data_IF_261242640790
#
_entry.id   IF_261242640790
#
_cell.length_a   1.000
_cell.length_b   1.000
_cell.length_c   1.000
_cell.angle_alpha   90.00
_cell.angle_beta   90.00
_cell.angle_gamma   90.00
#
_symmetry.space_group_name_H-M   'P 1'
#
loop_
_entity.id
_entity.type
_entity.pdbx_description
1 polymer ?
#
# COMPACT_ATOMS: atom_id res chain seq x y z
N UNK A 1 -1.87 -13.48 -6.59
CA UNK A 1 -1.96 -13.69 -5.15
C UNK A 1 -3.85 -13.42 -5.64
N UNK A 2 -4.16 -14.68 -4.37
CA UNK A 2 -5.24 -15.00 -4.19
C UNK A 2 -6.66 -13.87 -3.60
N UNK A 3 -6.12 -13.04 -2.59
CA UNK A 3 -6.81 -11.70 -2.08
C UNK A 3 -5.88 -11.17 -1.48
N UNK A 4 -5.93 -9.31 -1.81
CA UNK A 4 -4.48 -8.37 -1.60
C UNK A 4 -5.33 -8.00 -0.54
N UNK A 5 -4.53 -7.38 0.59
CA UNK A 5 -4.69 -6.42 1.90
C UNK A 5 -4.24 -5.74 1.78
N UNK A 6 -4.67 -4.77 2.18
CA UNK A 6 -4.05 -3.18 2.20
C UNK A 6 -3.69 -2.57 3.57
N UNK A 7 -2.43 -2.27 3.97
CA UNK A 7 -2.42 -1.70 5.10
C UNK A 7 -1.70 -0.02 5.39
N UNK A 8 -1.75 0.81 6.07
CA UNK A 8 -1.06 2.14 6.29
C UNK A 8 -1.86 2.80 7.98
N UNK A 9 -1.07 3.63 8.03
CA UNK A 9 -1.57 4.26 8.93
C UNK A 9 -1.41 6.28 8.49
N UNK A 10 -2.28 6.82 9.50
CA UNK A 10 -2.74 8.37 9.22
C UNK A 10 -2.93 8.46 7.81
N UNK A 11 -2.27 9.44 7.27
CA UNK A 11 -2.27 9.88 5.94
C UNK A 11 -1.97 9.22 4.74
N UNK A 12 -0.92 8.12 4.76
CA UNK A 12 -0.57 6.93 4.01
C UNK A 12 -1.60 6.01 4.12
N UNK A 13 -2.21 5.73 5.04
CA UNK A 13 -3.17 4.85 5.01
C UNK A 13 -4.60 4.64 4.38
N UNK A 14 -4.54 6.92 4.41
CA UNK A 14 -5.73 6.92 3.42
C UNK A 14 -5.51 7.06 1.81
N UNK A 15 -4.01 6.87 1.39
CA UNK A 15 -3.26 6.67 0.42
C UNK A 15 -3.83 5.42 -0.36
N UNK A 16 -3.72 4.42 1.06
CA UNK A 16 -3.77 3.29 0.58
C UNK A 16 -4.73 2.80 1.12
N UNK A 17 -5.77 3.65 0.88
CA UNK A 17 -7.55 3.11 0.92
C UNK A 17 -7.53 3.54 -0.67
N UNK A 18 -7.00 4.27 -1.23
CA UNK A 18 -7.59 4.71 -2.07
C UNK A 18 -7.07 3.52 -3.36
N UNK A 19 -6.27 3.18 -3.12
CA UNK A 19 -5.57 1.88 -3.83
C UNK A 19 -6.62 0.39 -3.88
N UNK A 20 -7.01 0.51 -2.33
CA UNK A 20 -7.65 -0.54 -2.23
C UNK A 20 -9.04 -0.99 -3.24
N UNK A 21 -9.69 0.45 -2.96
CA UNK A 21 -10.91 0.74 -4.04
C UNK A 21 -10.72 0.43 -5.31
N UNK A 22 -9.93 1.10 -5.76
CA UNK A 22 -9.26 0.83 -7.09
C UNK A 22 -9.29 -0.70 -7.48
N UNK A 23 -8.19 -1.22 -6.93
CA UNK A 23 -8.48 -2.81 -7.01
C UNK A 23 -9.86 -3.68 -6.83
N UNK A 24 -10.51 -3.43 -5.73
CA UNK A 24 -12.11 -3.17 -6.08
C UNK A 24 -12.49 -3.14 -7.41
N UNK A 25 -12.43 -2.18 -8.07
CA UNK A 25 -13.49 -1.78 -9.45
C UNK A 25 -12.60 -2.86 -10.40
N UNK A 26 -10.89 -2.80 -10.47
CA UNK A 26 -10.49 -4.03 -11.16
C UNK A 26 -11.22 -5.34 -10.81
N UNK A 27 -12.15 -5.85 -9.90
CA UNK A 27 -12.96 -7.21 -10.01
C UNK A 27 -11.82 -7.72 -9.19
N UNK A 28 -10.62 -7.37 -8.53
CA UNK A 28 -10.14 -7.96 -7.29
C UNK A 28 -10.16 -7.74 -6.42
N UNK A 29 -10.20 -9.10 -5.30
CA UNK A 29 -10.98 -9.09 -4.23
C UNK A 29 -9.83 -8.71 -3.35
N UNK A 30 -10.43 -7.32 -2.26
CA UNK A 30 -9.43 -6.38 -1.97
C UNK A 30 -10.08 -5.95 -0.85
N UNK A 31 -9.27 -5.94 0.31
CA UNK A 31 -9.31 -5.59 1.73
C UNK A 31 -8.70 -4.84 2.43
N UNK A 32 -9.03 -3.82 3.38
CA UNK A 32 -8.17 -2.62 3.65
C UNK A 32 -8.38 -3.04 5.20
N UNK A 33 -7.23 -3.35 5.56
CA UNK A 33 -6.93 -4.08 6.81
C UNK A 33 -7.43 -2.56 8.13
N UNK A 34 -8.27 -3.44 9.10
CA UNK A 34 -8.96 -2.56 10.36
C UNK A 34 -10.12 -2.18 9.88
N UNK A 35 -11.07 -3.31 8.71
CA UNK A 35 -12.37 -2.52 8.64
C UNK A 35 -13.01 -3.65 9.08
N UNK A 36 -13.95 -3.64 9.55
CA UNK A 36 -15.24 -4.82 10.20
C UNK A 36 -15.19 -5.88 9.43
N UNK A 37 -15.20 -5.64 8.56
CA UNK A 37 -15.45 -7.23 7.11
C UNK A 37 -14.32 -7.39 6.59
N UNK A 38 -12.81 -7.35 7.12
CA UNK A 38 -12.10 -7.93 6.65
C UNK A 38 -11.28 -9.17 7.20
N UNK A 39 -11.37 -10.22 6.34
CA UNK A 39 -11.21 -11.50 6.71
C UNK A 39 -9.66 -11.91 7.47
N UNK A 40 -9.37 -13.16 7.76
CA UNK A 40 -8.07 -13.97 8.00
C UNK A 40 -7.11 -14.02 6.82
N UNK A 41 -5.89 -13.43 6.97
CA UNK A 41 -5.20 -13.61 5.78
C UNK A 41 -4.12 -15.32 5.83
N UNK A 42 -3.82 -15.76 4.52
CA UNK A 42 -3.13 -16.84 4.37
C UNK A 42 -2.46 -17.32 3.39
N UNK A 43 -1.84 -17.97 3.41
CA UNK A 43 -1.13 -18.33 2.72
C UNK A 43 -1.64 -18.07 1.36
N UNK A 44 -0.65 -17.66 -0.07
CA UNK A 44 -1.27 -17.04 -1.29
C UNK A 44 -2.04 -15.82 -0.85
N UNK A 45 -1.77 -15.18 -0.29
CA UNK A 45 -2.62 -13.67 -0.17
C UNK A 45 -1.30 -12.80 -0.52
N UNK A 46 -1.75 -11.59 -0.74
CA UNK A 46 -0.67 -10.44 -0.51
C UNK A 46 -0.82 -9.38 0.58
N UNK A 47 -0.25 -9.20 1.63
CA UNK A 47 -0.52 -7.34 2.30
C UNK A 47 0.63 -6.74 1.69
N UNK A 48 -0.21 -5.15 1.51
CA UNK A 48 0.24 -4.69 0.35
C UNK A 48 0.52 -3.22 1.69
N UNK A 49 2.08 -3.01 2.35
CA UNK A 49 1.95 -1.80 3.51
C UNK A 49 2.63 -0.37 2.83
N UNK A 50 2.23 0.32 2.97
CA UNK A 50 1.90 2.12 2.85
C UNK A 50 2.78 2.18 4.32
N UNK A 51 4.18 2.43 3.73
CA UNK A 51 4.63 2.97 5.36
C UNK A 51 5.75 4.24 4.89
N UNK A 52 5.71 5.33 5.19
CA UNK A 52 7.38 6.49 4.41
C UNK A 52 8.21 5.63 6.04
N UNK A 53 7.95 5.72 6.57
CA UNK A 53 9.67 5.26 7.89
C UNK A 53 9.67 3.61 8.05
N UNK A 54 9.06 2.62 7.30
CA UNK A 54 8.92 1.44 7.38
C UNK A 54 8.68 1.22 8.54
N UNK A 55 9.14 1.54 9.82
CA UNK A 55 8.83 1.21 11.32
C UNK A 55 7.69 1.77 12.34
N UNK A 56 6.63 1.82 11.51
CA UNK A 56 5.29 1.68 12.84
C UNK A 56 4.99 0.94 13.25
N UNK A 57 4.66 0.39 14.35
CA UNK A 57 4.52 -0.64 15.20
C UNK A 57 3.67 -1.24 14.80
N UNK A 58 2.70 -0.73 14.62
CA UNK A 58 1.31 -1.73 14.30
C UNK A 58 1.51 -2.42 12.59
N UNK A 59 2.23 -1.52 12.01
CA UNK A 59 2.49 -2.15 10.50
C UNK A 59 3.35 -3.60 10.49
N UNK A 60 4.69 -3.03 11.39
CA UNK A 60 5.87 -3.89 11.80
C UNK A 60 4.61 -5.03 12.16
N UNK A 61 4.45 -5.48 13.10
CA UNK A 61 3.44 -6.51 13.75
C UNK A 61 2.95 -6.96 12.41
N UNK A 62 1.69 -6.19 11.91
CA UNK A 62 1.24 -7.33 10.71
C UNK A 62 1.92 -7.77 9.75
N UNK A 63 3.14 -6.63 9.01
CA UNK A 63 4.12 -7.53 8.67
C UNK A 63 4.43 -9.01 8.93
N UNK A 64 5.27 -8.81 10.01
CA UNK A 64 5.78 -10.32 10.78
C UNK A 64 4.63 -11.39 10.63
N UNK A 65 3.19 -10.80 11.13
CA UNK A 65 2.16 -12.04 11.41
C UNK A 65 1.53 -12.48 9.85
N UNK A 66 1.97 -11.67 8.71
CA UNK A 66 1.69 -11.98 7.83
C UNK A 66 2.68 -13.33 7.06
N UNK A 67 3.66 -12.83 7.50
CA UNK A 67 5.10 -13.73 7.22
C UNK A 67 5.08 -15.05 7.41
N UNK A 68 4.20 -14.87 9.13
CA UNK A 68 4.49 -15.90 9.88
C UNK A 68 2.81 -17.13 9.15
N UNK A 69 2.25 -16.43 8.49
CA UNK A 69 0.81 -17.32 8.03
C UNK A 69 1.44 -17.36 6.44
N UNK A 70 2.52 -17.83 6.16
CA UNK A 70 3.10 -18.22 4.43
C UNK A 70 2.21 -16.57 3.72
N UNK A 71 1.78 -15.71 4.07
CA UNK A 71 1.45 -14.42 2.79
C UNK A 71 3.13 -13.92 2.44
N UNK A 72 2.45 -13.11 1.26
CA UNK A 72 3.49 -12.62 0.95
C UNK A 72 3.30 -11.36 1.18
N UNK A 73 4.48 -10.48 1.57
CA UNK A 73 4.50 -9.05 1.98
C UNK A 73 4.68 -8.01 0.97
N UNK A 74 4.75 -6.92 0.43
CA UNK A 74 5.01 -6.43 -0.58
C UNK A 74 4.91 -4.68 0.50
N UNK A 75 5.98 -3.62 -0.09
CA UNK A 75 6.04 -2.30 0.98
C UNK A 75 6.05 -0.97 -0.05
N UNK A 76 5.66 0.12 0.06
CA UNK A 76 5.87 1.02 0.04
C UNK A 76 6.29 2.26 0.66
N UNK A 77 7.92 2.78 0.55
CA UNK A 77 8.88 3.04 1.50
C UNK A 77 9.34 4.25 1.32
N UNK A 78 9.78 4.98 1.84
CA UNK A 78 11.05 5.90 1.97
C UNK A 78 12.46 4.99 2.19
N UNK A 79 12.30 4.09 3.40
CA UNK A 79 13.51 3.70 3.76
C UNK A 79 13.50 1.97 3.64
N UNK A 80 13.60 1.25 2.49
CA UNK A 80 14.08 -0.13 2.18
C UNK A 80 14.72 -0.70 3.37
N UNK A 81 15.54 -0.20 3.76
CA UNK A 81 16.57 -1.01 5.04
C UNK A 81 15.86 -0.79 6.11
N UNK A 82 14.54 -0.40 6.48
CA UNK A 82 13.57 -0.33 7.80
C UNK A 82 12.81 -1.57 7.72
N UNK A 83 12.77 -2.40 8.84
CA UNK A 83 11.97 -3.30 9.33
C UNK A 83 10.78 -3.62 8.22
N UNK A 84 9.77 -3.03 7.87
CA UNK A 84 8.84 -3.74 7.17
C UNK A 84 9.72 -4.06 5.59
N UNK A 85 10.39 -3.06 5.28
CA UNK A 85 11.14 -2.87 3.70
C UNK A 85 11.97 -4.69 4.22
N UNK A 86 12.90 -5.06 4.96
CA UNK A 86 13.76 -6.19 4.87
C UNK A 86 12.82 -7.68 5.31
N UNK A 87 10.92 -7.20 5.74
CA UNK A 87 10.24 -8.51 5.75
C UNK A 87 9.33 -8.48 4.75
N UNK A 88 9.62 -7.52 3.53
CA UNK A 88 8.93 -7.12 2.51
C UNK A 88 9.48 -8.46 1.37
N UNK A 89 8.93 -9.14 0.64
CA UNK A 89 9.15 -9.96 -0.87
C UNK A 89 9.40 -8.72 -1.83
N UNK A 90 8.62 -7.94 -1.80
CA UNK A 90 8.55 -6.57 -2.78
C UNK A 90 8.62 -5.46 -2.02
N UNK A 91 9.62 -4.39 -2.57
CA UNK A 91 9.32 -3.01 -2.21
C UNK A 91 9.79 -2.38 -3.03
N UNK A 92 8.83 -1.14 -3.07
CA UNK A 92 8.87 0.05 -4.00
C UNK A 92 9.47 1.34 -3.04
N UNK A 93 10.41 1.99 -3.45
CA UNK A 93 11.19 3.06 -2.53
C UNK A 93 10.64 4.44 -3.22
N UNK A 94 10.09 5.74 -2.55
CA UNK A 94 9.61 6.23 -2.69
C UNK A 94 11.05 7.74 -1.91
N UNK A 95 11.28 8.20 -2.47
CA UNK A 95 12.65 8.82 -2.76
C UNK A 95 11.54 10.45 -2.18
N UNK A 96 11.71 10.60 -0.71
CA UNK A 96 10.73 12.15 0.15
C UNK A 96 11.60 12.14 1.11
N UNK A 97 11.52 13.20 2.11
CA UNK A 97 11.84 13.95 3.74
C UNK A 97 10.74 13.03 4.23
N UNK A 98 10.99 12.77 5.82
CA UNK A 98 10.08 12.71 6.77
C UNK A 98 10.88 12.79 7.96
N UNK A 99 10.09 13.71 8.71
CA UNK A 99 10.20 13.95 9.89
C UNK A 99 10.30 13.17 11.13
N UNK A 100 10.30 11.76 10.71
CA UNK A 100 10.01 10.17 11.36
C UNK A 100 11.32 9.78 11.30
N UNK A 101 12.26 10.38 10.67
CA UNK A 101 13.85 9.85 10.70
C UNK A 101 14.65 10.58 10.80
N UNK A 102 15.77 10.29 11.26
CA UNK A 102 16.79 11.10 10.94
C UNK A 102 17.97 10.53 9.89
N UNK A 103 17.65 10.27 9.25
CA UNK A 103 18.38 9.75 8.13
C UNK A 103 17.77 10.84 6.79
N UNK A 104 19.43 11.73 6.19
CA UNK A 104 18.71 12.23 5.06
C UNK A 104 18.85 11.84 3.83
N UNK A 105 18.03 11.71 3.08
CA UNK A 105 17.22 11.13 2.04
C UNK A 105 17.92 12.18 1.20
N UNK A 106 18.61 13.34 1.44
CA UNK A 106 18.77 14.44 -0.12
C UNK A 106 17.99 14.69 -0.87
N UNK A 107 16.63 14.58 -0.33
CA UNK A 107 15.47 15.25 -0.83
C UNK A 107 14.95 16.07 0.36
N UNK A 108 14.85 17.48 -0.52
CA UNK A 108 14.19 18.72 -0.18
C UNK A 108 12.48 18.69 -0.15
N UNK A 109 11.84 19.47 0.89
CA UNK A 109 10.48 19.79 0.41
C UNK A 109 10.12 20.48 1.61
N UNK A 110 9.34 21.91 0.80
CA UNK A 110 8.67 23.12 1.25
C UNK A 110 7.41 22.48 2.10
N UNK A 111 6.67 21.24 1.75
CA UNK A 111 5.26 20.62 2.21
C UNK A 111 5.43 20.17 3.87
N UNK A 112 4.49 20.01 4.85
CA UNK A 112 4.98 20.00 5.76
C UNK A 112 5.45 18.15 6.13
N UNK A 113 5.93 17.67 6.88
CA UNK A 113 5.85 16.26 7.10
C UNK A 113 6.29 15.60 6.61
N UNK A 114 5.29 14.17 5.79
CA UNK A 114 5.28 13.28 4.92
C UNK A 114 4.42 13.58 3.55
N UNK A 115 4.48 14.70 3.27
CA UNK A 115 3.25 15.08 2.65
C UNK A 115 3.83 14.79 0.85
N UNK A 116 5.33 14.67 0.71
CA UNK A 116 5.51 14.37 -0.57
C UNK A 116 5.83 12.94 -0.66
N UNK A 117 5.98 12.40 0.29
CA UNK A 117 6.07 10.72 0.77
C UNK A 117 3.79 10.38 -0.06
N UNK A 118 3.06 10.96 1.03
CA UNK A 118 2.39 10.13 0.95
C UNK A 118 1.35 10.79 -0.98
N UNK A 119 1.65 11.96 -1.14
CA UNK A 119 1.31 12.39 -2.22
C UNK A 119 1.92 11.49 -3.68
N UNK A 120 3.37 11.24 -3.52
CA UNK A 120 3.99 10.27 -4.26
C UNK A 120 3.26 8.83 -4.33
N UNK A 121 3.04 8.24 -2.88
CA UNK A 121 2.45 7.33 -2.57
C UNK A 121 0.90 6.83 -3.51
N UNK A 122 0.17 7.62 -3.26
CA UNK A 122 -0.89 8.01 -4.18
C UNK A 122 -0.89 7.76 -5.80
N UNK A 123 0.38 8.65 -6.28
CA UNK A 123 0.50 8.80 -7.41
C UNK A 123 1.46 7.17 -8.60
N UNK A 124 1.74 6.41 -7.54
CA UNK A 124 2.59 5.73 -7.71
C UNK A 124 1.60 4.57 -7.70
N UNK A 125 0.60 4.38 -6.44
CA UNK A 125 -0.25 3.19 -6.46
C UNK A 125 -1.38 3.68 -7.28
N UNK A 126 -1.42 4.18 -8.02
CA UNK A 126 -2.27 4.86 -9.53
C UNK A 126 -1.51 4.39 -10.82
N UNK A 127 -0.16 4.32 -10.80
CA UNK A 127 0.62 3.94 -11.90
C UNK A 127 0.40 2.46 -12.09
N UNK A 128 0.23 1.85 -10.71
CA UNK A 128 0.37 0.18 -10.26
C UNK A 128 -1.03 -0.61 -11.19
N UNK A 129 -1.81 0.47 -10.67
CA UNK A 129 -3.01 0.14 -11.12
C UNK A 129 -3.58 0.67 -13.25
N UNK A 130 -2.69 1.51 -13.76
CA UNK A 130 -2.58 1.20 -14.73
C UNK A 130 -1.35 0.35 -15.36
N UNK A 131 -0.45 -0.16 -14.99
CA UNK A 131 0.29 -1.05 -15.60
C UNK A 131 -0.85 -2.50 -15.25
N UNK A 132 -1.59 -3.11 -13.75
CA UNK A 132 -2.58 -3.66 -14.14
C UNK A 132 -3.47 -4.02 -15.06
N UNK A 133 -4.27 -2.53 -15.00
CA UNK A 133 -5.35 -2.57 -16.43
C UNK A 133 -4.56 -3.01 -17.72
N UNK A 134 -3.28 -2.56 -17.93
CA UNK A 134 -2.62 -3.16 -19.31
C UNK A 134 -2.64 -4.63 -19.45
N UNK A 135 -2.19 -5.14 -18.06
CA UNK A 135 -1.25 -6.85 -18.08
C UNK A 135 -2.93 -7.75 -18.07
N UNK A 136 -4.22 -6.81 -17.45
CA UNK A 136 -5.23 -7.53 -17.18
C UNK A 136 -6.18 -7.68 -18.50
N UNK A 137 -5.99 -6.72 -19.65
CA UNK A 137 -7.09 -5.61 -20.58
C UNK A 137 -8.34 -5.33 -20.00
N UNK A 138 -8.33 -4.88 -18.60
CA UNK A 138 -9.35 -4.35 -18.19
C UNK A 138 -9.37 -2.79 -18.53
N UNK A 139 -10.26 -2.19 -19.06
CA UNK A 139 -10.82 -0.64 -19.29
C UNK A 139 -11.46 -0.17 -18.50
N UNK A 140 -11.58 1.65 -18.13
CA UNK A 140 -12.13 1.83 -17.23
C UNK A 140 -13.76 1.94 -17.52
N UNK A 141 -14.59 1.67 -18.61
CA UNK A 141 -15.82 1.09 -18.46
C UNK A 141 -16.25 -0.23 -17.72
N UNK A 142 -15.30 -0.75 -17.79
CA UNK A 142 -14.98 -2.16 -16.78
C UNK A 142 -15.09 -1.62 -15.47
N UNK A 143 -13.88 -0.85 -15.08
CA UNK A 143 -13.97 -0.55 -13.66
C UNK A 143 -14.95 0.63 -13.25
N UNK A 144 -15.58 1.39 -14.42
CA UNK A 144 -17.10 2.22 -13.66
C UNK A 144 -18.05 1.61 -13.35
N UNK A 145 -18.40 0.02 -13.94
CA UNK A 145 -19.46 -0.54 -13.62
C UNK A 145 -19.26 -1.17 -12.37
N UNK A 146 -18.54 -1.66 -11.69
CA UNK A 146 -18.30 -1.43 -10.34
C UNK A 146 -18.15 -0.34 -9.57
N UNK A 147 -18.39 0.78 -9.82
CA UNK A 147 -18.30 2.11 -8.69
C UNK A 147 -19.51 1.92 -8.29
N UNK A 148 -19.53 2.28 -7.08
CA UNK A 148 -20.49 2.54 -6.13
C UNK A 148 -22.17 2.94 -6.72
N UNK A 149 -23.00 2.55 -6.31
CA UNK A 149 -24.03 3.30 -6.86
C UNK A 149 -25.33 3.54 -5.99
N UNK A 150 -24.91 3.48 -4.57
CA UNK A 150 -25.64 3.90 -3.49
C UNK A 150 -25.30 5.32 -2.83
N UNK A 151 -24.51 6.38 -3.67
CA UNK A 151 -24.20 7.10 -3.07
C UNK A 151 -25.36 8.38 -4.08
#
# INVERSE_FOLDING_TARGET
ANRIFVAGAGRSGMMARCFAMRLMHMGITAYMVGEVVTPSIATGDLLVIASGSGETASLVSMAKKAKSLGASVATVTIYPQATIGTLSDAVVAIHAPTSKSAIDTGVQSVQPMGSLFEQSLLICLDYVILILMEKRQITGEEMFARHANLE
#
